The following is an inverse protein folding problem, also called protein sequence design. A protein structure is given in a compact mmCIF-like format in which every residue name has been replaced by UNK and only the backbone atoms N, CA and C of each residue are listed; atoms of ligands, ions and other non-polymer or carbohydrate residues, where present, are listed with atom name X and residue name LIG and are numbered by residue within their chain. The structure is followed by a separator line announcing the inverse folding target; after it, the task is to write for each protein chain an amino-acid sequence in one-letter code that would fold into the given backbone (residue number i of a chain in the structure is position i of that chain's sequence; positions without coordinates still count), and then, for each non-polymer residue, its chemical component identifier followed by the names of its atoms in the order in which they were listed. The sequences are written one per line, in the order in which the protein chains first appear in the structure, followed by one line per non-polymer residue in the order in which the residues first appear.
data_IF_468322221556
#
_entry.id   IF_468322221556
#
_cell.length_a   1.000
_cell.length_b   1.000
_cell.length_c   1.000
_cell.angle_alpha   90.00
_cell.angle_beta   90.00
_cell.angle_gamma   90.00
#
_symmetry.space_group_name_H-M   'P 1'
#
loop_
_entity.id
_entity.type
_entity.pdbx_description
1 polymer ?
#
# COMPACT_ATOMS: atom_id res chain seq x y z
N UNK A 1 20.05 5.07 -22.55
CA UNK A 1 19.39 6.27 -22.67
C UNK A 1 21.12 7.31 -22.27
N UNK A 2 21.54 8.32 -24.13
CA UNK A 2 22.31 9.00 -23.49
C UNK A 2 22.44 9.95 -22.25
N UNK A 3 22.85 10.39 -21.77
CA UNK A 3 22.94 11.27 -20.68
C UNK A 3 22.15 12.50 -21.25
N UNK A 4 21.03 13.54 -21.00
CA UNK A 4 20.13 14.08 -21.54
C UNK A 4 19.81 14.51 -19.93
N UNK A 5 19.99 15.48 -19.32
CA UNK A 5 19.52 16.14 -18.18
C UNK A 5 17.68 16.33 -18.18
N UNK A 6 17.44 15.47 -17.71
CA UNK A 6 15.87 15.58 -17.84
C UNK A 6 15.65 16.85 -16.63
N UNK A 7 14.96 17.58 -17.65
CA UNK A 7 14.07 18.66 -16.59
C UNK A 7 13.81 18.23 -15.46
N UNK A 8 13.88 17.60 -14.77
CA UNK A 8 12.66 16.83 -13.73
C UNK A 8 13.50 16.90 -12.20
N UNK A 9 12.84 17.04 -11.43
CA UNK A 9 13.66 16.83 -9.72
C UNK A 9 14.63 16.35 -10.14
N UNK A 10 15.58 16.77 -9.23
CA UNK A 10 17.15 16.03 -9.41
C UNK A 10 17.11 14.67 -8.22
N UNK A 11 16.63 14.67 -7.46
CA UNK A 11 16.66 13.34 -6.60
C UNK A 11 15.37 12.24 -7.56
N UNK A 12 14.64 12.31 -8.21
CA UNK A 12 14.00 11.82 -9.50
C UNK A 12 14.80 11.05 -10.27
N UNK A 13 15.64 12.09 -11.12
CA UNK A 13 16.82 11.97 -11.89
C UNK A 13 17.44 10.80 -11.68
N UNK A 14 17.91 11.01 -10.23
CA UNK A 14 19.02 10.43 -9.59
C UNK A 14 18.39 8.95 -9.44
N UNK A 15 17.07 8.84 -8.70
CA UNK A 15 16.67 7.50 -8.97
C UNK A 15 16.45 6.92 -10.17
N UNK A 16 16.06 7.63 -11.09
CA UNK A 16 15.92 7.00 -12.79
C UNK A 16 16.95 6.66 -13.06
N UNK A 17 18.56 7.71 -12.73
CA UNK A 17 19.39 7.05 -13.46
C UNK A 17 20.33 5.99 -12.61
N UNK A 18 20.06 5.24 -11.45
CA UNK A 18 20.42 4.34 -10.68
C UNK A 18 19.87 3.16 -10.66
N UNK A 19 18.70 3.31 -11.45
CA UNK A 19 17.80 2.26 -11.58
C UNK A 19 18.45 1.38 -13.18
N UNK A 20 18.43 2.68 -14.05
CA UNK A 20 19.12 1.99 -15.56
C UNK A 20 20.33 1.75 -15.43
N UNK A 21 21.40 1.88 -14.21
CA UNK A 21 22.46 1.04 -14.11
C UNK A 21 22.48 -0.29 -13.58
N UNK A 22 21.48 -0.38 -12.64
CA UNK A 22 21.88 -2.06 -11.77
C UNK A 22 20.44 -3.38 -12.62
N UNK A 23 20.48 -2.55 -14.37
CA UNK A 23 19.37 -3.57 -14.56
C UNK A 23 18.19 -2.90 -14.91
N UNK A 24 17.29 -3.78 -15.72
CA UNK A 24 15.94 -2.78 -16.01
C UNK A 24 14.97 -3.44 -14.88
N UNK A 25 13.69 -2.57 -14.57
CA UNK A 25 12.92 -2.54 -13.83
C UNK A 25 11.97 -3.83 -14.72
N UNK A 26 12.13 -5.27 -14.85
CA UNK A 26 11.30 -6.11 -15.91
C UNK A 26 10.02 -6.94 -15.00
N UNK A 27 10.28 -6.37 -14.17
CA UNK A 27 9.01 -6.40 -13.23
C UNK A 27 7.04 -6.50 -12.89
N UNK A 28 6.22 -7.05 -13.22
CA UNK A 28 4.77 -6.45 -13.34
C UNK A 28 4.29 -6.30 -11.63
N UNK A 29 5.37 -6.08 -10.53
CA UNK A 29 5.06 -5.81 -9.14
C UNK A 29 5.17 -4.73 -8.76
N UNK A 30 3.96 -4.15 -8.17
CA UNK A 30 4.11 -2.52 -7.24
C UNK A 30 5.88 -2.89 -6.72
N UNK A 31 6.07 -3.73 -5.89
CA UNK A 31 7.07 -3.78 -5.03
C UNK A 31 8.59 -3.09 -5.64
N UNK A 32 8.89 -4.03 -6.70
CA UNK A 32 10.09 -4.00 -7.26
C UNK A 32 9.99 -3.62 -8.93
N UNK A 33 8.92 -3.96 -9.21
CA UNK A 33 8.47 -3.42 -10.82
C UNK A 33 8.17 -2.14 -11.59
N UNK A 34 7.77 -2.32 -13.09
CA UNK A 34 7.45 -1.00 -13.56
C UNK A 34 5.96 -0.38 -12.81
N UNK A 35 5.31 -1.32 -12.31
CA UNK A 35 3.87 -0.38 -11.47
C UNK A 35 4.48 0.63 -10.78
N UNK A 36 5.74 0.00 -9.36
CA UNK A 36 6.14 1.12 -8.66
C UNK A 36 6.44 2.17 -9.03
N UNK A 37 7.77 2.18 -10.22
CA UNK A 37 7.93 2.99 -10.79
C UNK A 37 7.13 3.99 -11.35
N UNK A 38 5.82 3.62 -12.10
CA UNK A 38 5.02 4.15 -12.86
C UNK A 38 4.11 4.70 -11.42
N UNK A 39 3.78 4.20 -10.07
CA UNK A 39 3.29 4.72 -9.24
C UNK A 39 3.91 6.67 -8.64
N UNK A 40 5.58 6.22 -8.63
CA UNK A 40 6.59 7.03 -8.05
C UNK A 40 6.43 8.48 -8.87
N UNK A 41 6.33 7.93 -10.23
CA UNK A 41 6.07 8.75 -10.96
C UNK A 41 4.78 9.70 -11.08
N UNK A 42 3.87 9.01 -10.68
CA UNK A 42 2.50 9.81 -10.71
C UNK A 42 2.64 10.67 -9.38
N UNK A 43 3.41 10.41 -8.47
CA UNK A 43 3.80 11.29 -7.39
C UNK A 43 4.64 12.35 -7.50
N UNK A 44 4.94 12.48 -8.28
CA UNK A 44 5.77 13.59 -8.67
C UNK A 44 4.93 14.34 -9.52
N UNK A 45 4.05 14.00 -10.62
CA UNK A 45 3.51 14.58 -11.49
C UNK A 45 2.52 14.92 -10.81
N UNK A 46 1.96 14.53 -9.90
CA UNK A 46 0.75 15.63 -9.19
C UNK A 46 1.15 17.28 -8.39
N UNK A 47 2.55 16.66 -8.11
CA UNK A 47 2.90 17.38 -6.87
C UNK A 47 3.72 18.44 -8.18
N UNK A 48 3.90 18.16 -9.10
CA UNK A 48 5.48 18.85 -10.01
C UNK A 48 4.04 20.27 -10.36
N UNK A 49 4.67 21.20 -10.67
CA UNK A 49 4.37 22.91 -10.79
C UNK A 49 4.22 23.24 -11.96
N UNK A 50 5.84 22.79 -12.47
CA UNK A 50 6.59 23.35 -13.78
C UNK A 50 5.83 22.58 -15.31
N UNK A 51 5.17 23.10 -16.01
CA UNK A 51 4.34 22.23 -17.03
C UNK A 51 5.65 21.78 -17.83
N UNK A 52 6.94 21.90 -18.53
CA UNK A 52 8.16 21.00 -18.90
C UNK A 52 7.98 19.97 -18.04
N UNK A 53 8.43 20.02 -17.12
CA UNK A 53 8.65 18.98 -15.80
C UNK A 53 8.12 18.08 -15.94
N UNK A 54 6.15 18.55 -15.42
CA UNK A 54 5.36 17.59 -15.73
C UNK A 54 5.26 16.77 -16.47
N UNK A 55 5.20 17.23 -18.11
CA UNK A 55 5.04 16.85 -19.05
C UNK A 55 6.34 15.47 -19.60
N UNK A 56 7.98 16.28 -18.70
CA UNK A 56 8.62 15.09 -19.27
C UNK A 56 8.44 13.92 -18.23
N UNK A 57 7.46 14.20 -16.74
CA UNK A 57 7.80 12.65 -16.02
C UNK A 57 6.48 12.16 -16.99
N UNK A 58 5.24 12.26 -17.34
CA UNK A 58 4.30 11.53 -18.14
C UNK A 58 5.04 10.90 -19.47
N UNK A 59 5.65 11.82 -20.08
CA UNK A 59 6.63 10.95 -21.50
C UNK A 59 7.17 9.60 -20.41
N UNK A 60 8.35 9.44 -19.59
CA UNK A 60 8.43 9.05 -19.02
C UNK A 60 8.04 7.92 -18.47
N UNK A 61 6.61 8.40 -17.82
CA UNK A 61 5.88 6.84 -17.45
C UNK A 61 4.94 6.21 -18.93
N UNK A 62 4.58 6.76 -19.69
CA UNK A 62 4.43 6.43 -20.53
C UNK A 62 4.97 5.23 -21.71
N UNK A 63 7.13 5.97 -21.62
CA UNK A 63 7.69 5.05 -22.08
C UNK A 63 7.85 3.59 -21.09
N UNK A 64 7.83 3.85 -19.69
CA UNK A 64 8.42 2.76 -19.11
C UNK A 64 6.78 1.84 -19.35
N UNK A 65 5.63 2.36 -19.14
CA UNK A 65 4.73 1.53 -19.51
C UNK A 65 5.08 0.62 -20.71
N UNK A 66 5.42 0.99 -22.07
CA UNK A 66 5.48 0.43 -23.06
C UNK A 66 6.78 -0.97 -23.32
N UNK A 67 7.54 -0.22 -22.59
CA UNK A 67 8.68 -1.66 -22.13
C UNK A 67 8.13 -2.79 -21.29
N UNK A 68 7.16 -2.62 -20.65
CA UNK A 68 6.24 -3.45 -19.79
C UNK A 68 5.53 -4.00 -20.69
N UNK A 69 4.66 -3.42 -21.15
CA UNK A 69 3.33 -4.25 -22.04
C UNK A 69 4.04 -5.49 -22.96
N UNK A 70 5.18 -6.08 -22.89
CA UNK A 70 5.29 -6.89 -23.66
C UNK A 70 5.66 -8.19 -23.27
N UNK A 71 5.63 -8.19 -22.12
CA UNK A 71 5.98 -9.48 -21.04
C UNK A 71 5.59 -10.23 -20.56
N UNK A 72 5.63 -11.69 -20.90
CA UNK A 72 4.41 -12.48 -20.44
C UNK A 72 4.68 -12.55 -18.72
N UNK A 73 3.38 -13.10 -18.61
CA UNK A 73 3.36 -13.00 -16.70
C UNK A 73 2.82 -14.54 -16.65
N UNK A 74 3.82 -15.12 -16.13
CA UNK A 74 3.33 -16.46 -15.65
C UNK A 74 2.26 -16.59 -14.31
N UNK A 75 1.47 -16.90 -14.06
CA UNK A 75 0.63 -17.14 -12.89
C UNK A 75 0.68 -18.03 -11.66
N UNK A 76 1.40 -18.03 -10.54
CA UNK A 76 1.35 -18.73 -9.21
C UNK A 76 0.79 -18.22 -8.08
N UNK A 77 0.29 -18.92 -6.86
CA UNK A 77 0.22 -18.44 -5.76
C UNK A 77 0.90 -17.07 -5.15
N UNK A 78 2.02 -16.93 -5.56
CA UNK A 78 3.04 -16.22 -4.88
C UNK A 78 2.72 -14.72 -5.49
N UNK A 79 2.08 -14.85 -7.14
CA UNK A 79 2.45 -13.74 -7.82
C UNK A 79 0.43 -13.11 -8.55
N UNK A 80 -0.34 -13.46 -7.72
CA UNK A 80 -1.56 -13.22 -8.06
C UNK A 80 -1.98 -11.83 -7.37
N UNK A 81 -1.06 -11.52 -5.93
CA UNK A 81 -1.83 -10.43 -5.29
C UNK A 81 -1.60 -8.51 -6.21
N UNK A 82 -1.85 -7.88 -5.41
CA UNK A 82 -1.79 -6.72 -5.72
C UNK A 82 -0.31 -5.93 -5.98
N UNK A 83 0.13 -6.47 -4.23
CA UNK A 83 1.46 -6.24 -4.93
C UNK A 83 2.72 -6.59 -5.51
N UNK A 84 2.18 -7.74 -6.03
CA UNK A 84 3.12 -9.08 -6.59
C UNK A 84 2.84 -9.29 -7.87
N UNK A 85 1.42 -9.02 -8.10
CA UNK A 85 0.86 -9.73 -9.28
C UNK A 85 0.52 -8.27 -10.28
N UNK A 86 -0.34 -9.04 -11.97
CA UNK A 86 -0.43 -8.49 -12.31
C UNK A 86 -0.90 -7.17 -12.38
N UNK A 87 -1.87 -7.34 -10.87
CA UNK A 87 -2.92 -6.03 -10.47
C UNK A 87 -1.97 -4.79 -10.29
N UNK A 88 -1.05 -4.84 -10.25
CA UNK A 88 -0.03 -3.73 -9.75
C UNK A 88 0.06 -2.59 -11.07
N UNK A 89 0.16 -3.22 -11.80
CA UNK A 89 0.09 -2.18 -13.47
C UNK A 89 -1.56 -1.90 -13.88
N UNK A 90 -2.56 -2.35 -12.57
CA UNK A 90 -3.17 -2.33 -13.67
C UNK A 90 -3.60 -0.89 -12.62
N UNK A 91 -3.42 -0.87 -10.97
CA UNK A 91 -3.44 0.45 -10.44
C UNK A 91 -2.84 1.41 -10.95
N UNK A 92 -1.34 1.33 -10.96
CA UNK A 92 -0.44 2.45 -11.91
C UNK A 92 -1.48 2.73 -13.21
N UNK A 93 -2.04 2.14 -14.10
CA UNK A 93 -2.39 2.59 -15.31
C UNK A 93 -3.96 3.16 -14.86
N UNK A 94 -4.78 2.95 -14.42
CA UNK A 94 -6.37 3.64 -13.26
C UNK A 94 -5.37 4.61 -12.74
N UNK A 95 -4.57 4.90 -12.19
CA UNK A 95 -3.78 6.17 -11.64
C UNK A 95 -3.61 7.28 -12.61
N UNK A 96 -3.07 7.24 -13.51
CA UNK A 96 -2.68 7.88 -14.58
C UNK A 96 -3.77 8.19 -15.40
N UNK A 97 -4.74 7.39 -15.55
CA UNK A 97 -6.09 7.94 -16.27
C UNK A 97 -6.53 8.62 -15.80
N UNK A 98 -6.46 9.18 -14.59
CA UNK A 98 -7.21 9.94 -13.38
C UNK A 98 -6.68 11.59 -13.46
N UNK A 99 -4.90 11.37 -13.35
CA UNK A 99 -4.42 12.12 -13.15
C UNK A 99 -3.78 13.07 -14.71
N UNK A 100 -3.36 12.63 -15.50
CA UNK A 100 -3.15 12.75 -17.10
C UNK A 100 -3.91 14.17 -17.71
N UNK A 101 -3.12 15.44 -17.58
CA UNK A 101 -3.59 16.44 -18.33
C UNK A 101 -3.68 16.33 -20.08
N UNK A 102 -2.65 15.19 -20.50
CA UNK A 102 -2.04 15.17 -21.85
C UNK A 102 -2.78 14.15 -22.59
N UNK A 103 -3.53 15.21 -23.97
CA UNK A 103 -4.18 14.26 -24.63
C UNK A 103 -3.64 13.63 -25.54
N UNK A 104 -2.10 13.33 -25.63
CA UNK A 104 -1.55 12.95 -26.42
C UNK A 104 -1.08 11.51 -26.01
N UNK A 105 -1.43 10.86 -24.63
CA UNK A 105 -1.63 9.77 -23.89
C UNK A 105 -2.79 8.91 -23.95
N UNK A 106 -3.52 7.95 -24.28
CA UNK A 106 -4.65 7.83 -24.09
C UNK A 106 -5.07 6.91 -22.80
N UNK A 107 -4.40 6.99 -21.89
CA UNK A 107 -4.59 6.68 -20.19
C UNK A 107 -6.20 5.87 -20.39
N UNK A 108 -6.60 6.38 -20.92
CA UNK A 108 -8.29 5.67 -20.81
C UNK A 108 -8.97 4.65 -21.43
N UNK A 109 -8.08 4.28 -22.74
CA UNK A 109 -8.23 3.42 -23.26
C UNK A 109 -7.48 2.45 -22.56
N UNK A 110 -6.30 2.37 -22.62
CA UNK A 110 -5.71 1.70 -21.84
C UNK A 110 -6.04 1.23 -20.53
N UNK A 111 -6.30 2.13 -19.74
CA UNK A 111 -6.87 1.53 -18.55
C UNK A 111 -8.11 0.54 -18.79
N UNK A 112 -8.84 1.18 -19.53
CA UNK A 112 -10.28 -0.09 -19.92
C UNK A 112 -9.19 -1.62 -20.40
N UNK A 113 -8.36 -1.69 -21.29
CA UNK A 113 -7.53 -3.04 -21.40
C UNK A 113 -6.93 -3.62 -20.75
N UNK A 114 -6.66 -3.23 -19.72
CA UNK A 114 -5.34 -3.67 -18.87
C UNK A 114 -6.72 -4.32 -17.39
N UNK A 115 -7.88 -3.38 -16.97
CA UNK A 115 -9.01 -3.99 -16.49
C UNK A 115 -9.54 -4.87 -17.12
N UNK A 116 -9.92 -5.01 -18.25
CA UNK A 116 -10.25 -5.91 -18.94
C UNK A 116 -9.76 -7.28 -19.09
N UNK A 117 -8.35 -7.11 -19.17
CA UNK A 117 -7.28 -8.33 -19.33
C UNK A 117 -7.11 -9.01 -17.46
N UNK A 118 -7.58 -8.00 -16.48
CA UNK A 118 -7.33 -8.58 -14.92
C UNK A 118 -8.66 -9.15 -14.96
N UNK A 119 -9.80 -9.07 -15.05
CA UNK A 119 -10.99 -9.27 -14.62
C UNK A 119 -11.07 -10.80 -14.31
N UNK A 120 -10.62 -11.61 -15.26
CA UNK A 120 -10.65 -13.30 -14.97
C UNK A 120 -10.18 -13.50 -13.58
N UNK A 121 -8.72 -12.89 -13.39
CA UNK A 121 -8.18 -12.92 -12.02
C UNK A 121 -8.64 -12.09 -10.49
N UNK A 122 -9.59 -11.12 -10.80
CA UNK A 122 -10.73 -10.75 -10.12
C UNK A 122 -11.78 -11.51 -9.98
N UNK A 123 -12.17 -12.24 -10.72
CA UNK A 123 -13.43 -12.59 -10.67
C UNK A 123 -12.82 -13.99 -9.97
N UNK A 124 -11.65 -14.61 -10.30
CA UNK A 124 -11.20 -16.04 -9.12
C UNK A 124 -10.90 -15.54 -7.84
N UNK A 125 -10.42 -14.79 -7.94
CA UNK A 125 -10.42 -13.97 -6.41
C UNK A 125 -11.95 -13.50 -5.42
N UNK A 126 -12.84 -13.32 -5.77
CA UNK A 126 -13.88 -12.80 -5.87
C UNK A 126 -15.05 -14.60 -5.17
N UNK A 127 -14.44 -15.54 -5.21
CA UNK A 127 -14.97 -16.90 -5.08
C UNK A 127 -13.85 -17.38 -3.91
N UNK A 128 -12.74 -16.63 -3.13
CA UNK A 128 -12.00 -17.23 -2.25
C UNK A 128 -13.68 -17.75 -1.25
N UNK A 129 -12.77 -18.89 -0.34
CA UNK A 129 -13.24 -19.29 0.50
C UNK A 129 -12.45 -19.46 1.60
N UNK A 130 -13.18 -19.45 3.03
CA UNK A 130 -12.86 -19.46 4.35
C UNK A 130 -11.48 -20.33 4.35
N UNK A 131 -11.84 -21.57 4.01
CA UNK A 131 -10.81 -22.71 4.09
C UNK A 131 -9.57 -22.55 2.92
N UNK A 132 -9.76 -21.87 1.60
CA UNK A 132 -8.53 -21.51 1.27
C UNK A 132 -7.74 -19.85 1.77
N UNK A 133 -8.07 -19.23 2.77
CA UNK A 133 -7.41 -18.55 3.59
C UNK A 133 -6.43 -19.07 4.43
N UNK A 134 -6.10 -20.59 5.08
CA UNK A 134 -5.53 -21.43 5.35
C UNK A 134 -4.14 -21.46 4.95
N UNK A 135 -3.95 -20.72 3.37
CA UNK A 135 -3.22 -21.04 2.77
C UNK A 135 -2.55 -19.52 2.97
N UNK A 136 -0.85 -18.95 3.61
CA UNK A 136 0.09 -18.09 3.75
C UNK A 136 -0.64 -17.33 2.18
N UNK A 137 -0.13 -16.69 1.54
CA UNK A 137 -0.57 -16.08 -0.11
C UNK A 137 -1.59 -16.17 -0.15
N UNK A 138 -3.20 -16.55 0.63
CA UNK A 138 -4.20 -16.31 0.45
C UNK A 138 -4.83 -15.18 1.26
N UNK A 139 -4.01 -15.38 2.44
CA UNK A 139 -4.89 -14.60 3.59
C UNK A 139 -4.08 -13.27 3.87
N UNK A 140 -3.11 -12.65 2.79
CA UNK A 140 -2.46 -11.81 2.92
C UNK A 140 -2.38 -10.55 2.45
N UNK A 141 -2.23 -9.16 2.39
CA UNK A 141 -2.71 -7.96 1.74
C UNK A 141 -1.38 -8.00 0.70
N UNK A 142 0.12 -8.11 0.75
CA UNK A 142 0.79 -8.70 -0.31
C UNK A 142 0.57 -9.60 -1.53
N UNK A 143 0.19 -10.47 -1.29
CA UNK A 143 0.18 -11.66 -2.21
C UNK A 143 -1.72 -12.15 -2.60
N UNK A 144 -2.44 -12.25 -1.39
CA UNK A 144 -3.49 -12.41 -1.42
C UNK A 144 -5.13 -11.47 -1.13
N UNK A 145 -6.14 -12.32 -1.06
CA UNK A 145 -7.74 -11.68 -1.32
C UNK A 145 -7.38 -10.68 -0.30
N UNK A 146 -7.12 -10.00 0.74
CA UNK A 146 -7.15 -8.71 1.07
C UNK A 146 -6.91 -7.54 0.49
N UNK A 147 -5.31 -7.98 -0.27
CA UNK A 147 -4.55 -7.22 -0.97
C UNK A 147 -5.93 -7.01 -2.38
N UNK A 148 -6.67 -7.57 -2.96
CA UNK A 148 -7.53 -7.86 -4.14
C UNK A 148 -8.68 -6.97 -3.26
N UNK A 149 -9.43 -6.92 -2.40
CA UNK A 149 -10.28 -6.14 -1.83
C UNK A 149 -9.59 -4.89 -1.37
N UNK A 150 -8.91 -4.24 -1.61
CA UNK A 150 -7.52 -3.00 -1.62
C UNK A 150 -8.03 -2.62 -3.06
N UNK A 151 -7.56 -3.63 -4.07
CA UNK A 151 -7.50 -2.94 -5.12
C UNK A 151 -9.32 -2.67 -5.65
N UNK A 152 -10.20 -3.49 -5.16
CA UNK A 152 -11.58 -3.19 -5.75
C UNK A 152 -11.87 -1.93 -4.74
N UNK A 153 -11.77 -1.62 -3.33
CA UNK A 153 -12.41 -0.47 -3.19
C UNK A 153 -11.67 0.55 -3.80
N UNK A 154 -10.36 1.38 -4.37
CA UNK A 154 -9.69 2.15 -4.00
C UNK A 154 -9.27 2.37 -5.75
N UNK A 155 -9.36 1.42 -6.66
CA UNK A 155 -9.33 1.49 -8.32
C UNK A 155 -10.34 2.07 -8.66
N UNK A 156 -10.70 3.24 -9.54
CA UNK A 156 -11.64 3.82 -9.82
C UNK A 156 -12.84 2.74 -11.33
N UNK A 157 -11.76 2.12 -11.87
CA UNK A 157 -12.36 1.70 -12.40
C UNK A 157 -13.00 0.14 -12.42
N UNK A 158 -12.39 -0.53 -11.43
CA UNK A 158 -12.71 -1.64 -10.27
C UNK A 158 -14.32 -1.44 -9.57
N UNK A 159 -13.84 -0.12 -8.54
CA UNK A 159 -14.52 0.05 -7.63
C UNK A 159 -16.09 0.20 -8.28
N UNK A 160 -16.11 0.93 -9.63
CA UNK A 160 -17.15 1.61 -10.78
C UNK A 160 -17.69 -0.14 -10.90
N UNK A 161 -16.76 -0.80 -11.11
CA UNK A 161 -17.16 -2.08 -11.72
C UNK A 161 -18.05 -3.07 -10.72
N UNK A 162 -17.22 -3.47 -10.06
CA UNK A 162 -17.86 -4.09 -8.15
C UNK A 162 -19.39 -3.19 -7.50
N UNK A 163 -19.65 -1.75 -7.81
CA UNK A 163 -20.64 -1.00 -7.83
C UNK A 163 -21.81 -1.60 -8.47
N UNK A 164 -21.43 -1.65 -9.70
CA UNK A 164 -22.30 -2.38 -10.83
C UNK A 164 -22.76 -3.46 -10.43
N UNK A 165 -21.75 -4.71 -10.20
CA UNK A 165 -22.23 -5.96 -10.13
C UNK A 165 -21.12 -6.58 -8.97
N UNK A 166 -22.01 -6.80 -7.74
CA UNK A 166 -21.24 -6.62 -6.24
C UNK A 166 -20.48 -8.29 -6.53
N UNK A 167 -19.54 -8.57 -6.96
CA UNK A 167 -18.67 -10.42 -6.80
C UNK A 167 -18.66 -10.74 -5.62
N UNK A 168 -17.35 -9.62 -4.86
CA UNK A 168 -17.23 -10.28 -3.80
C UNK A 168 -17.70 -10.44 -2.54
N UNK A 169 -19.65 -10.01 -2.27
CA UNK A 169 -20.33 -10.19 -1.00
C UNK A 169 -20.38 -11.09 -0.67
N UNK A 170 -20.59 -12.44 -1.40
CA UNK A 170 -20.81 -13.63 -1.29
C UNK A 170 -19.22 -14.43 -0.49
N UNK A 171 -18.59 -13.97 -0.57
CA UNK A 171 -17.18 -14.49 -0.34
C UNK A 171 -16.91 -13.59 1.21
N UNK A 172 -16.89 -12.50 0.99
CA UNK A 172 -16.33 -11.59 2.37
C UNK A 172 -18.12 -12.19 3.25
N UNK A 173 -19.45 -12.48 3.08
CA UNK A 173 -20.04 -12.56 3.89
C UNK A 173 -19.60 -14.38 4.20
N UNK A 174 -19.08 -15.26 3.41
CA UNK A 174 -19.15 -16.55 4.05
C UNK A 174 -17.90 -16.53 4.77
N UNK A 175 -16.61 -16.13 4.66
CA UNK A 175 -15.64 -15.64 5.49
C UNK A 175 -15.74 -14.66 6.47
N UNK A 176 -16.55 -13.81 6.91
CA UNK A 176 -16.76 -13.45 7.89
C UNK A 176 -18.23 -13.81 8.83
N UNK A 177 -18.14 -15.38 8.69
CA UNK A 177 -19.48 -15.69 9.40
C UNK A 177 -19.19 -16.50 10.91
N UNK A 178 -17.15 -16.27 11.38
CA UNK A 178 -17.24 -17.13 12.28
C UNK A 178 -15.43 -16.20 12.47
N UNK A 179 -15.21 -16.11 13.74
CA UNK A 179 -13.91 -15.58 14.45
C UNK A 179 -12.82 -16.16 13.43
N UNK A 180 -12.20 -15.00 12.36
CA UNK A 180 -10.85 -15.10 11.82
C UNK A 180 -9.56 -15.94 12.75
N UNK A 181 -9.64 -15.71 14.06
CA UNK A 181 -8.42 -16.69 14.33
C UNK A 181 -8.16 -17.99 14.37
N UNK A 182 -9.13 -18.50 13.90
CA UNK A 182 -8.78 -20.14 13.69
C UNK A 182 -8.02 -20.00 12.71
N UNK A 183 -7.95 -19.08 11.55
CA UNK A 183 -7.54 -18.77 10.28
C UNK A 183 -5.77 -19.07 10.21
N UNK A 184 -5.34 -18.38 11.57
CA UNK A 184 -4.52 -17.58 11.47
C UNK A 184 -3.44 -18.47 13.12
N UNK A 185 -4.11 -18.88 14.01
CA UNK A 185 -3.72 -19.80 15.19
C UNK A 185 -3.66 -21.26 15.29
N UNK A 186 -3.92 -21.57 14.52
CA UNK A 186 -4.00 -23.28 14.30
C UNK A 186 -3.93 -24.21 15.38
N UNK A 187 -5.09 -23.69 16.23
CA UNK A 187 -5.31 -24.38 18.24
C UNK A 187 -4.01 -24.36 18.57
N UNK A 188 -2.92 -23.53 18.73
CA UNK A 188 -2.13 -22.99 19.83
C UNK A 188 -2.08 -21.55 19.51
N UNK A 189 -2.31 -20.62 20.44
CA UNK A 189 -2.35 -19.41 21.09
C UNK A 189 -0.99 -18.44 20.74
N UNK A 190 -0.22 -19.61 20.46
CA UNK A 190 1.23 -18.38 20.53
C UNK A 190 1.08 -17.92 19.86
N UNK A 191 1.37 -16.80 19.95
CA UNK A 191 1.11 -15.10 19.35
C UNK A 191 3.03 -15.17 18.39
N UNK A 192 2.22 -15.58 16.70
CA UNK A 192 3.63 -15.56 16.14
C UNK A 192 3.30 -13.34 15.53
N UNK A 193 3.90 -12.32 16.25
CA UNK A 193 3.97 -11.23 15.55
C UNK A 193 3.50 -11.23 13.77
N UNK A 194 3.65 -11.62 13.10
CA UNK A 194 3.61 -12.12 11.31
C UNK A 194 2.08 -12.46 11.42
N UNK A 195 1.57 -13.36 12.38
CA UNK A 195 -0.04 -13.82 12.42
C UNK A 195 -0.68 -12.91 12.37
N UNK A 196 -0.47 -11.09 13.02
CA UNK A 196 -1.47 -10.22 13.39
C UNK A 196 -0.81 -9.27 12.56
N UNK A 197 -0.09 -9.08 12.20
CA UNK A 197 0.33 -7.75 11.28
C UNK A 197 -0.69 -7.15 10.50
N UNK A 198 -0.24 -6.65 9.67
CA UNK A 198 -0.85 -5.82 8.35
C UNK A 198 -0.97 -6.15 7.18
N UNK A 199 0.61 -6.61 6.85
CA UNK A 199 1.37 -7.38 5.91
C UNK A 199 0.76 -8.90 5.94
N UNK A 200 0.36 -10.01 6.49
CA UNK A 200 1.05 -10.98 6.48
C UNK A 200 -0.21 -11.78 7.16
N UNK A 201 -0.80 -10.48 8.43
CA UNK A 201 -1.60 -10.98 9.41
C UNK A 201 -3.10 -10.96 9.29
N UNK A 202 -3.69 -10.72 10.42
CA UNK A 202 -4.92 -10.89 10.58
C UNK A 202 -5.34 -9.42 10.48
N UNK A 203 -4.95 -8.72 10.96
CA UNK A 203 -4.96 -6.82 11.04
C UNK A 203 -5.33 -6.59 9.16
N UNK A 204 -4.96 -7.29 8.52
CA UNK A 204 -4.63 -6.28 7.00
C UNK A 204 -6.16 -7.63 6.28
N UNK A 205 -6.50 -8.52 6.86
CA UNK A 205 -7.60 -9.51 6.34
C UNK A 205 -8.85 -8.33 6.57
N UNK A 206 -9.08 -8.10 8.11
CA UNK A 206 -9.98 -7.61 8.61
C UNK A 206 -10.40 -6.11 8.17
N UNK A 207 -9.19 -5.62 7.98
CA UNK A 207 -8.81 -3.94 7.32
C UNK A 207 -9.69 -4.08 6.09
N UNK A 208 -9.18 -4.95 5.38
CA UNK A 208 -9.75 -5.04 4.24
C UNK A 208 -11.33 -5.07 3.71
N UNK A 209 -11.77 -6.32 4.84
CA UNK A 209 -13.10 -6.85 4.65
C UNK A 209 -13.98 -5.86 5.34
N UNK A 210 -13.31 -4.64 6.21
CA UNK A 210 -14.24 -3.53 6.87
C UNK A 210 -14.27 -2.32 5.66
N UNK A 211 -13.52 -2.12 5.31
CA UNK A 211 -12.54 -1.55 4.09
C UNK A 211 -13.99 -1.62 3.02
N UNK A 212 -14.34 -2.63 2.49
CA UNK A 212 -15.15 -2.81 1.64
C UNK A 212 -16.16 -3.23 1.92
N UNK A 213 -16.99 -3.10 3.21
CA UNK A 213 -18.40 -3.04 3.83
C UNK A 213 -18.33 -1.24 3.58
N UNK A 214 -17.54 -0.38 4.29
CA UNK A 214 -17.54 0.70 4.62
C UNK A 214 -18.55 1.10 3.08
N UNK A 215 -17.19 1.17 2.20
CA UNK A 215 -17.39 1.50 0.30
C UNK A 215 -18.68 1.09 -0.28
N UNK A 216 -19.16 0.16 0.14
CA UNK A 216 -20.23 -0.58 -0.81
C UNK A 216 -21.62 -0.04 0.06
N UNK A 217 -21.60 -0.75 1.39
CA UNK A 217 -22.78 -0.48 2.38
C UNK A 217 -23.73 -1.12 1.89
N UNK A 218 -23.54 -2.48 1.14
CA UNK A 218 -24.68 -3.60 0.30
C UNK A 218 -24.23 -4.92 0.90
N UNK A 219 -23.88 -5.16 2.29
CA UNK A 219 -23.61 -6.02 3.09
C UNK A 219 -25.19 -6.20 3.91
N UNK A 220 -25.75 -7.29 4.14
CA UNK A 220 -26.53 -7.26 4.72
C UNK A 220 -26.66 -8.12 5.84
N UNK A 221 -25.32 -8.31 6.54
CA UNK A 221 -24.80 -8.81 7.35
C UNK A 221 -24.00 -7.80 8.14
N UNK A 222 -24.29 -7.91 9.01
CA UNK A 222 -23.20 -6.91 10.33
C UNK A 222 -21.48 -7.47 10.38
N UNK A 223 -21.06 -7.25 9.45
CA UNK A 223 -19.68 -7.68 9.40
C UNK A 223 -19.04 -7.11 10.54
N UNK A 224 -19.21 -6.29 10.81
CA UNK A 224 -18.59 -5.88 12.11
C UNK A 224 -18.78 -6.61 13.60
N UNK A 225 -19.91 -6.90 13.76
CA UNK A 225 -20.22 -7.86 15.00
C UNK A 225 -19.75 -9.01 15.24
N UNK A 226 -19.68 -9.50 14.05
CA UNK A 226 -18.99 -10.87 13.42
C UNK A 226 -17.82 -11.04 13.53
N UNK A 227 -17.10 -10.10 13.46
CA UNK A 227 -15.38 -9.81 13.66
C UNK A 227 -14.96 -9.26 14.97
N UNK A 228 -16.13 -8.75 15.68
CA UNK A 228 -15.66 -8.29 17.45
C UNK A 228 -14.65 -8.93 17.69
N UNK A 229 -14.67 -10.23 18.26
CA UNK A 229 -13.94 -10.92 19.13
C UNK A 229 -12.55 -10.56 18.30
N UNK A 230 -12.37 -10.61 17.36
CA UNK A 230 -11.11 -11.00 16.36
C UNK A 230 -10.62 -9.30 16.60
N UNK A 231 -11.55 -8.80 16.08
CA UNK A 231 -11.14 -6.45 16.70
C UNK A 231 -10.67 -6.66 17.79
N UNK A 232 -11.39 -7.31 19.04
CA UNK A 232 -10.88 -7.07 20.62
C UNK A 232 -9.75 -7.78 20.56
N UNK A 233 -9.49 -8.98 20.10
CA UNK A 233 -7.73 -9.31 20.52
C UNK A 233 -6.51 -8.66 19.66
N UNK A 234 -7.01 -8.00 18.38
CA UNK A 234 -6.15 -6.97 18.29
C UNK A 234 -6.03 -5.56 18.37
N UNK A 235 -6.63 -5.34 19.65
CA UNK A 235 -6.79 -4.02 20.22
C UNK A 235 -5.92 -4.72 21.35
N UNK A 236 -5.98 -5.39 22.01
CA UNK A 236 -5.23 -6.15 23.42
C UNK A 236 -3.76 -6.92 22.58
N UNK A 237 -3.20 -6.98 21.33
CA UNK A 237 -2.50 -7.04 20.99
C UNK A 237 -1.29 -5.87 20.57
N UNK A 238 -2.49 -4.95 20.61
CA UNK A 238 -1.86 -2.89 20.12
C UNK A 238 -1.50 -2.79 21.29
N UNK A 239 -1.93 -3.15 22.72
CA UNK A 239 -1.99 -2.71 24.52
C UNK A 239 -0.54 -3.39 24.45
N UNK A 240 -0.66 -5.08 23.99
CA UNK A 240 0.40 -5.62 24.45
C UNK A 240 1.84 -5.27 23.95
N UNK A 241 1.77 -4.69 22.83
CA UNK A 241 3.07 -4.09 21.44
C UNK A 241 3.42 -3.09 22.45
N UNK A 242 2.72 -1.59 23.09
CA UNK A 242 2.93 -0.95 23.58
C UNK A 242 3.78 -1.12 25.17
N UNK A 243 3.54 -2.15 25.45
CA UNK A 243 3.96 -2.56 26.51
C UNK A 243 5.55 -3.23 26.48
N UNK A 244 5.83 -3.18 25.33
CA UNK A 244 7.28 -3.54 25.05
C UNK A 244 7.95 -2.05 24.41
N UNK A 245 7.35 -1.46 24.29
CA UNK A 245 8.14 -0.09 23.54
C UNK A 245 9.48 0.25 24.43
N UNK A 246 10.27 0.91 23.67
CA UNK A 246 11.57 0.84 24.31
C UNK A 246 12.65 -0.12 24.42
N UNK A 247 12.34 -1.00 24.31
CA UNK A 247 12.77 -2.84 23.96
C UNK A 247 13.64 -2.93 22.95
N UNK A 248 14.95 -2.87 22.47
CA UNK A 248 15.83 -2.73 21.56
C UNK A 248 15.49 -4.49 20.97
N UNK A 249 15.01 -5.70 21.76
CA UNK A 249 15.10 -6.60 21.28
C UNK A 249 13.54 -6.85 19.82
N UNK A 250 12.48 -5.92 20.86
CA UNK A 250 11.36 -5.89 19.82
C UNK A 250 11.27 -4.90 18.81
N UNK A 251 12.15 -4.61 17.50
CA UNK A 251 12.72 -3.95 16.94
C UNK A 251 11.18 -3.65 15.70
N UNK A 252 10.24 -5.24 15.66
CA UNK A 252 9.56 -5.12 14.41
C UNK A 252 7.64 -4.59 15.21
N UNK A 253 7.95 -3.92 16.55
CA UNK A 253 6.95 -3.07 16.79
C UNK A 253 6.90 -1.46 15.70
N UNK A 254 8.04 -1.49 15.10
CA UNK A 254 8.39 -0.02 14.71
C UNK A 254 7.76 -0.20 13.13
N UNK A 255 7.73 -1.71 12.78
CA UNK A 255 7.25 -2.29 11.39
C UNK A 255 5.69 -2.00 11.18
N UNK A 256 5.24 -1.41 9.59
CA UNK A 256 3.57 -1.43 9.16
C UNK A 256 3.73 -2.98 8.94
N UNK A 257 4.59 -4.07 8.60
CA UNK A 257 4.01 -5.31 8.04
C UNK A 257 3.43 -5.81 9.59
N UNK A 258 4.32 -5.63 10.69
CA UNK A 258 3.92 -6.42 11.92
C UNK A 258 3.36 -5.72 13.27
N UNK A 259 3.57 -4.70 12.88
CA UNK A 259 3.55 -3.96 14.45
C UNK A 259 2.94 -2.54 14.30
N UNK A 260 3.31 -1.53 15.48
CA UNK A 260 1.95 -0.64 15.30
C UNK A 260 1.53 0.20 15.00
N UNK A 261 2.77 0.46 13.55
CA UNK A 261 2.12 1.14 12.18
C UNK A 261 1.01 0.93 11.56
N UNK A 262 1.42 -0.41 11.54
CA UNK A 262 0.56 -1.65 10.45
C UNK A 262 -1.53 -1.48 11.04
N UNK A 263 -1.30 -1.06 12.51
CA UNK A 263 -2.30 -1.58 13.53
C UNK A 263 -3.48 -0.08 13.59
N UNK A 264 -2.53 0.62 12.94
CA UNK A 264 -3.24 2.13 13.55
C UNK A 264 -4.46 2.57 12.28
N UNK A 265 -4.51 2.40 11.80
CA UNK A 265 -6.24 2.30 11.01
C UNK A 265 -6.92 1.36 10.84
N UNK A 266 -6.65 -0.08 11.74
CA UNK A 266 -8.15 -0.88 12.26
C UNK A 266 -8.66 0.00 13.10
N UNK A 267 -8.00 0.81 13.84
CA UNK A 267 -8.52 0.89 15.04
C UNK A 267 -9.06 2.15 14.69
N UNK A 268 -8.66 2.91 14.14
CA UNK A 268 -9.15 4.60 13.65
C UNK A 268 -10.73 3.66 12.70
N UNK A 269 -10.86 2.95 12.32
CA UNK A 269 -11.82 2.13 11.07
C UNK A 269 -13.16 1.86 12.86
N UNK A 270 -12.95 1.15 13.30
CA UNK A 270 -13.43 0.48 14.39
C UNK A 270 -13.48 1.42 15.64
N UNK A 271 -13.51 2.65 15.55
CA UNK A 271 -13.94 3.43 16.55
C UNK A 271 -13.10 3.16 18.00
N UNK A 272 -11.96 2.77 17.76
CA UNK A 272 -11.22 2.24 19.15
C UNK A 272 -10.18 3.75 19.42
N UNK A 273 -11.26 4.62 19.68
CA UNK A 273 -10.09 6.30 19.86
C UNK A 273 -9.49 6.39 21.02
N UNK A 274 -9.21 5.45 21.88
CA UNK A 274 -8.49 5.72 23.08
C UNK A 274 -7.07 4.85 22.63
N UNK A 275 -7.15 3.50 22.42
CA UNK A 275 -5.97 2.86 22.18
C UNK A 275 -5.82 3.73 21.14
N UNK A 276 -6.18 4.39 19.76
CA UNK A 276 -5.69 5.13 18.39
C UNK A 276 -4.88 6.19 19.24
N UNK A 277 -5.04 7.13 20.13
CA UNK A 277 -4.15 7.61 20.51
C UNK A 277 -3.09 7.54 21.24
N UNK A 278 -3.47 6.50 22.01
CA UNK A 278 -1.50 6.02 23.11
C UNK A 278 -0.52 5.78 21.61
N UNK A 279 -1.79 4.75 20.73
CA UNK A 279 -0.30 4.60 19.31
C UNK A 279 -0.56 5.86 18.80
N UNK A 280 -0.63 6.49 18.57
CA UNK A 280 -0.70 7.96 17.90
C UNK A 280 0.55 8.70 18.72
N UNK A 281 0.14 8.62 19.96
CA UNK A 281 1.19 9.46 21.01
C UNK A 281 2.59 8.82 20.68
N UNK A 282 2.63 7.24 21.16
CA UNK A 282 4.09 6.41 20.34
C UNK A 282 5.06 6.96 18.76
N UNK A 283 3.97 6.74 17.89
CA UNK A 283 4.73 7.14 16.82
C UNK A 283 4.98 8.85 16.79
N UNK A 284 4.34 9.52 17.41
CA UNK A 284 5.17 10.92 17.38
C UNK A 284 6.74 10.76 18.77
N UNK A 285 6.27 10.12 19.31
CA UNK A 285 7.65 9.44 20.19
C UNK A 285 8.96 9.33 19.51
N UNK A 286 8.39 8.39 19.11
CA UNK A 286 9.68 7.45 17.88
C UNK A 286 9.73 8.33 17.13
N UNK A 287 8.92 9.11 16.23
CA UNK A 287 9.22 9.60 15.27
C UNK A 287 10.52 11.00 15.12
N UNK A 288 10.50 11.28 16.66
CA UNK A 288 11.19 12.34 16.59
C UNK A 288 12.69 11.76 17.41
N UNK A 289 12.68 10.09 17.60
CA UNK A 289 14.36 9.85 17.51
C UNK A 289 14.77 8.97 16.22
N UNK A 290 14.12 9.20 14.92
CA UNK A 290 14.61 8.67 13.69
C UNK A 290 15.92 9.00 13.49
N UNK A 291 16.55 8.02 13.52
CA UNK A 291 18.25 8.50 13.10
C UNK A 291 18.39 7.89 11.64
N UNK A 292 18.87 8.62 10.95
CA UNK A 292 19.22 8.85 9.40
C UNK A 292 20.12 7.58 9.07
N UNK A 293 20.71 6.53 10.23
CA UNK A 293 21.58 5.49 9.68
C UNK A 293 21.08 4.15 9.94
N UNK A 294 19.93 3.67 9.67
CA UNK A 294 18.82 3.01 10.63
C UNK A 294 18.55 2.65 8.93
N UNK A 295 17.67 1.47 9.02
CA UNK A 295 16.99 0.91 8.12
C UNK A 295 15.65 1.71 7.65
N UNK A 296 15.44 2.09 6.96
CA UNK A 296 15.17 3.52 5.96
C UNK A 296 13.98 2.75 4.98
N UNK A 297 13.31 1.79 5.35
CA UNK A 297 11.93 1.12 4.09
C UNK A 297 10.89 1.75 4.94
N UNK A 298 9.43 1.78 4.25
CA UNK A 298 7.82 1.91 4.39
C UNK A 298 7.75 0.37 4.96
N UNK A 299 8.11 -0.66 4.70
CA UNK A 299 7.77 -1.93 5.28
C UNK A 299 7.90 -2.49 6.90
N UNK A 300 9.30 -2.30 7.50
CA UNK A 300 9.75 -2.39 8.06
C UNK A 300 10.90 -1.73 8.66
N UNK A 301 10.61 -0.55 8.73
CA UNK A 301 12.26 0.68 8.83
C UNK A 301 11.59 1.67 9.66
N UNK A 302 12.44 2.98 9.68
CA UNK A 302 11.92 3.95 10.12
C UNK A 302 11.20 5.04 8.96
N UNK A 303 10.89 4.43 8.28
CA UNK A 303 10.36 4.83 6.84
C UNK A 303 8.52 4.58 7.15
N UNK A 304 8.25 3.43 8.12
CA UNK A 304 6.83 3.18 8.40
C UNK A 304 6.26 3.89 9.54
N UNK A 305 7.13 4.11 10.54
CA UNK A 305 7.13 5.67 11.77
C UNK A 305 6.94 7.00 11.03
N UNK A 306 7.64 7.11 9.65
CA UNK A 306 7.67 8.53 9.30
C UNK A 306 6.01 8.33 8.24
N UNK A 307 6.21 7.10 7.61
CA UNK A 307 4.94 7.27 7.22
C UNK A 307 3.17 6.64 7.87
N UNK A 308 3.09 6.48 9.12
CA UNK A 308 2.04 6.89 9.78
C UNK A 308 1.74 8.28 11.00
N UNK A 309 2.96 8.49 11.08
CA UNK A 309 3.00 10.23 11.93
C UNK A 309 2.34 10.82 10.49
N UNK A 310 2.47 10.82 9.34
CA UNK A 310 2.23 11.69 8.16
C UNK A 310 1.06 11.40 7.66
N UNK A 311 0.18 10.33 7.88
CA UNK A 311 -0.99 10.25 7.70
C UNK A 311 -2.05 10.15 8.82
N UNK A 312 -1.67 10.11 10.45
CA UNK A 312 -2.27 10.41 11.68
C UNK A 312 -2.01 11.86 12.25
N UNK A 313 -1.07 12.73 12.14
CA UNK A 313 -0.54 13.66 13.12
C UNK A 313 -0.83 15.26 12.18
N UNK A 314 -0.17 14.96 10.77
CA UNK A 314 -0.48 15.95 9.97
C UNK A 314 0.11 17.40 10.77
N UNK A 315 0.76 17.73 11.65
CA UNK A 315 1.30 18.91 12.07
C UNK A 315 3.10 19.04 12.46
N UNK A 316 3.40 19.90 10.97
CA UNK A 316 4.74 20.27 11.20
C UNK A 316 5.73 19.99 9.67
N UNK A 317 5.17 20.52 8.57
CA UNK A 317 6.00 21.34 7.92
C UNK A 317 7.60 21.69 8.15
N UNK A 318 7.90 20.68 8.22
CA UNK A 318 9.59 20.66 8.44
C UNK A 318 10.11 19.52 8.72
N UNK A 319 9.56 18.08 7.99
CA UNK A 319 10.05 16.61 8.01
C UNK A 319 11.11 16.98 7.07
N UNK A 320 12.89 17.19 7.52
CA UNK A 320 13.95 17.05 6.94
C UNK A 320 14.10 14.93 6.84
N UNK A 321 13.00 14.26 6.46
CA UNK A 321 13.33 12.93 6.76
C UNK A 321 14.27 12.29 6.31
N UNK A 322 14.60 12.86 4.56
CA UNK A 322 15.70 12.60 3.97
C UNK A 322 16.59 13.31 3.30
N UNK A 323 17.39 13.53 3.78
CA UNK A 323 18.70 14.52 3.42
C UNK A 323 19.43 13.90 2.42
N UNK A 324 19.78 14.78 1.22
CA UNK A 324 21.22 14.03 0.31
C UNK A 324 21.89 13.26 0.49
N UNK A 325 22.35 12.47 1.80
CA UNK A 325 23.29 11.38 2.05
C UNK A 325 22.69 10.08 2.39
N UNK A 326 20.92 10.32 2.34
CA UNK A 326 19.97 9.44 1.94
C UNK A 326 20.65 8.00 0.86
N UNK A 327 20.55 9.13 -0.07
CA UNK A 327 20.76 8.40 -1.45
C UNK A 327 22.39 8.07 -1.56
N UNK A 328 23.24 8.63 -0.67
CA UNK A 328 24.42 8.57 -1.17
C UNK A 328 24.85 7.22 -0.24
N UNK A 329 23.70 6.53 1.26
CA UNK A 329 24.75 5.23 2.14
C UNK A 329 24.53 4.12 0.87
N UNK A 330 25.44 3.63 1.08
CA UNK A 330 25.40 2.02 0.35
C UNK A 330 24.38 0.82 0.74
N UNK A 331 23.38 1.25 1.52
CA UNK A 331 22.82 0.15 2.28
C UNK A 331 21.44 0.08 1.77
N UNK A 332 20.90 0.30 -0.10
CA UNK A 332 20.01 0.27 -0.42
C UNK A 332 20.46 -0.53 -1.82
N UNK A 333 20.18 -2.06 -1.17
CA UNK A 333 20.53 -2.95 -2.27
C UNK A 333 19.29 -3.04 -3.33
N UNK A 334 17.78 -2.47 -2.69
CA UNK A 334 16.38 -2.33 -3.63
C UNK A 334 15.95 -0.94 -4.20
N UNK A 335 15.23 -0.86 -5.38
CA UNK A 335 14.61 0.32 -5.67
C UNK A 335 12.80 0.06 -4.76
N UNK A 336 12.68 -0.90 -4.32
CA UNK A 336 11.37 -1.49 -4.42
C UNK A 336 10.49 -0.29 -3.67
N UNK A 337 9.61 -0.10 -3.96
CA UNK A 337 8.35 0.65 -2.75
C UNK A 337 7.67 0.17 -1.54
N UNK A 338 8.34 -0.97 -1.10
CA UNK A 338 8.63 -1.93 0.29
C UNK A 338 9.30 -1.27 0.88
N UNK A 339 10.80 -1.73 0.67
CA UNK A 339 11.99 -2.35 1.01
C UNK A 339 12.95 -1.09 0.58
N UNK A 340 12.83 -0.31 -0.44
CA UNK A 340 13.71 0.50 -1.45
C UNK A 340 13.54 1.87 -1.10
N UNK A 341 14.40 2.61 -1.45
CA UNK A 341 14.56 3.94 -1.65
C UNK A 341 13.05 4.59 -2.46
N UNK A 342 12.18 3.33 -3.49
CA UNK A 342 11.21 4.16 -4.40
C UNK A 342 9.92 4.58 -3.24
N UNK A 343 9.73 4.07 -2.25
CA UNK A 343 8.85 4.35 -1.54
C UNK A 343 9.09 5.36 -0.72
N UNK A 344 10.10 5.38 -0.27
CA UNK A 344 10.58 6.64 0.83
C UNK A 344 10.85 7.98 0.04
N UNK A 345 10.97 7.91 -1.39
CA UNK A 345 11.02 9.20 -2.55
C UNK A 345 9.72 9.56 -2.36
N UNK A 346 8.36 8.84 -2.42
CA UNK A 346 7.19 8.92 -2.96
C UNK A 346 6.77 9.80 -2.07
N UNK A 347 6.99 9.00 -0.60
CA UNK A 347 6.22 9.59 0.91
C UNK A 347 7.18 11.03 1.02
N UNK A 348 8.51 10.76 0.65
CA UNK A 348 9.39 12.25 0.91
C UNK A 348 8.84 13.97 -0.22
N UNK A 349 8.48 13.44 -1.01
CA UNK A 349 7.89 13.95 -2.16
C UNK A 349 6.66 14.83 -1.42
N UNK A 350 5.89 13.84 -0.96
CA UNK A 350 3.86 14.06 -0.62
C UNK A 350 4.52 14.90 0.45
N UNK A 351 5.65 15.12 1.72
CA UNK A 351 5.44 15.69 3.17
C UNK A 351 6.20 17.25 2.16
N UNK A 352 7.18 17.12 1.69
CA UNK A 352 7.93 18.49 0.98
C UNK A 352 6.90 19.46 0.26
N UNK A 353 6.00 18.46 -0.34
CA UNK A 353 4.70 19.57 -1.16
C UNK A 353 3.72 19.66 -0.35
N UNK A 354 3.37 19.05 1.25
CA UNK A 354 2.13 19.02 1.91
C UNK A 354 1.06 18.52 0.68
N UNK A 355 1.42 17.39 0.27
CA UNK A 355 0.63 16.24 -0.95
C UNK A 355 -0.21 15.49 -0.34
N UNK A 356 -1.16 14.70 -0.71
CA UNK A 356 -1.38 13.50 -0.38
C UNK A 356 -0.77 12.83 -0.68
N UNK A 357 -0.36 11.56 -0.17
CA UNK A 357 0.75 10.39 -0.33
C UNK A 357 -0.36 9.37 -1.03
N UNK A 358 0.31 9.53 -2.30
CA UNK A 358 -0.91 8.19 -3.45
C UNK A 358 -0.99 6.76 -2.89
N UNK A 359 -0.32 6.70 -2.23
CA UNK A 359 -0.19 5.16 -2.07
C UNK A 359 -0.54 4.61 -0.63
N UNK A 360 -1.12 5.87 -0.15
CA UNK A 360 -1.73 5.71 1.38
C UNK A 360 -2.62 4.48 1.64
N UNK A 361 -3.56 4.28 0.83
CA UNK A 361 -4.47 3.16 0.56
C UNK A 361 -3.60 1.83 0.09
N UNK A 362 -2.26 1.65 -0.44
CA UNK A 362 -1.92 0.62 -0.74
C UNK A 362 -1.26 -0.23 0.73
N UNK A 363 -0.91 0.90 1.33
CA UNK A 363 -0.38 0.27 3.06
C UNK A 363 -1.58 0.29 4.07
N UNK A 364 -3.05 0.44 3.30
CA UNK A 364 -3.75 0.98 4.25
C UNK A 364 -3.41 1.61 5.38
N UNK A 365 -3.20 2.89 5.16
CA UNK A 365 -2.92 4.00 6.06
C UNK A 365 -4.26 5.23 5.30
N UNK A 366 -4.94 4.77 4.55
CA UNK A 366 -5.97 5.97 4.32
C UNK A 366 -7.65 6.07 5.36
N UNK A 367 -7.76 7.41 5.20
CA UNK A 367 -9.22 7.28 6.10
C UNK A 367 -10.32 7.14 4.85
N UNK A 368 -11.35 5.68 5.77
CA UNK A 368 -12.74 5.62 4.49
C UNK A 368 -14.18 6.23 5.04
N UNK A 369 -14.23 7.02 6.28
CA UNK A 369 -14.91 7.00 6.77
C UNK A 369 -15.41 8.75 5.92
N UNK A 370 -14.35 9.39 6.08
CA UNK A 370 -14.76 10.70 5.46
C UNK A 370 -15.08 10.66 3.90
N UNK A 371 -16.24 10.15 3.54
CA UNK A 371 -16.27 9.96 1.89
C UNK A 371 -15.60 10.84 0.10
N UNK A 372 -15.07 11.53 0.86
CA UNK A 372 -14.87 13.17 0.42
C UNK A 372 -13.94 12.32 -0.44
N UNK A 373 -13.61 11.60 -1.31
CA UNK A 373 -12.69 11.54 -2.70
C UNK A 373 -12.46 12.87 -3.05
N UNK A 374 -12.44 14.25 -2.86
CA UNK A 374 -11.90 14.88 -3.65
C UNK A 374 -10.28 15.11 -3.44
N UNK A 375 -10.03 13.37 -3.78
CA UNK A 375 -8.31 14.13 -4.30
C UNK A 375 -8.32 14.61 -5.32
N UNK A 376 -7.63 15.58 -5.13
CA UNK A 376 -7.91 16.54 -6.92
C UNK A 376 -6.74 16.21 -7.46
#
# INVERSE_FOLDING_TARGET
MKNTNLNIDPNLERYIKLLSIKGNCDGYTISDGIPGLLLLLAQFYITEEDIKSRNCIEKLAWHYLNQGAYQSISLSSSNQGLWTGPLGLSVAVDTWSQISLNSAYDWKAINQFYYHNMLFLIKKWSRTSRNELKDKFRRDIVFGFPGILNYVCNCHIARKSEKNNPMFIQSIQEISKQSLLSVYSGHNLSVNPTNLGMAHGLTGLIFSILQYNLTFKNLSIDVETNLMEDIEYIVDYAKYLLSLCGNTKYMFINNWCTGIPGLLNLLKITNYEEELSELVNYIDYEFESIHMDGNICLCHGYGSIALADYAFNVKKNNIKVFSDSYFASHKFDSYSMLTGVGGILALNRSIQKASPFLLDWLFGVNDFRNGSINRH
#
